data_IF_297721015474
#
_entry.id   IF_297721015474
#
_cell.length_a   1.000
_cell.length_b   1.000
_cell.length_c   1.000
_cell.angle_alpha   90.00
_cell.angle_beta   90.00
_cell.angle_gamma   90.00
#
_symmetry.space_group_name_H-M   'P 1'
#
loop_
_entity.id
_entity.type
_entity.pdbx_description
1 polymer ?
#
# COMPACT_ATOMS: atom_id res chain seq x y z
N UNK A 1 2.47 15.74 -21.13
CA UNK A 1 2.09 16.96 -21.93
C UNK A 1 2.79 17.99 -21.91
N UNK A 2 3.16 18.56 -20.84
CA UNK A 2 3.84 19.76 -20.60
C UNK A 2 4.98 19.96 -21.87
N UNK A 3 5.82 19.23 -22.56
CA UNK A 3 6.72 19.19 -23.27
C UNK A 3 6.10 19.13 -24.83
N UNK A 4 4.77 19.13 -24.78
CA UNK A 4 3.99 18.79 -26.35
C UNK A 4 3.65 20.45 -26.55
N UNK A 5 3.05 20.65 -25.14
CA UNK A 5 2.44 22.28 -25.18
C UNK A 5 3.27 23.24 -25.07
N UNK A 6 4.75 22.97 -24.31
CA UNK A 6 5.84 24.06 -24.56
C UNK A 6 6.74 24.46 -25.65
N UNK A 7 6.18 23.43 -26.74
CA UNK A 7 6.94 23.79 -28.02
C UNK A 7 6.05 25.38 -29.04
N UNK A 8 4.89 25.31 -27.99
CA UNK A 8 4.37 26.57 -28.41
C UNK A 8 4.17 27.59 -27.88
N UNK A 9 4.64 27.65 -26.43
CA UNK A 9 5.03 28.77 -25.82
C UNK A 9 6.10 29.32 -26.13
N UNK A 10 6.98 29.46 -26.70
CA UNK A 10 7.80 30.76 -26.76
C UNK A 10 7.47 32.05 -27.36
N UNK A 11 8.10 32.62 -26.92
CA UNK A 11 7.89 34.22 -27.48
C UNK A 11 8.13 34.47 -28.65
N UNK A 12 7.23 35.45 -29.22
CA UNK A 12 7.01 35.93 -30.94
C UNK A 12 6.63 37.26 -30.68
N UNK A 13 7.02 37.88 -32.10
CA UNK A 13 6.15 39.55 -31.94
C UNK A 13 4.68 39.01 -32.15
N UNK A 14 3.75 39.71 -31.51
CA UNK A 14 2.07 39.82 -31.73
C UNK A 14 1.65 38.94 -31.45
N UNK A 15 2.36 37.59 -30.78
CA UNK A 15 1.62 36.71 -30.48
C UNK A 15 1.10 37.02 -29.13
N UNK A 16 -0.16 36.69 -28.92
CA UNK A 16 -0.63 36.94 -27.66
C UNK A 16 -1.20 35.75 -26.96
N UNK A 17 -1.58 34.34 -27.52
CA UNK A 17 -1.76 33.15 -27.15
C UNK A 17 -1.31 32.49 -27.76
N UNK A 18 -1.62 30.66 -27.35
CA UNK A 18 -1.43 29.50 -27.79
C UNK A 18 -2.53 28.55 -27.74
N UNK A 19 -3.34 28.17 -29.00
CA UNK A 19 -4.16 27.42 -29.10
C UNK A 19 -3.55 26.05 -28.58
N UNK A 20 -4.47 25.53 -27.94
CA UNK A 20 -4.13 23.76 -27.58
C UNK A 20 -5.59 23.18 -28.00
N UNK A 21 -5.38 22.34 -28.98
CA UNK A 21 -6.54 21.17 -29.26
C UNK A 21 -5.87 20.00 -29.13
N UNK A 22 -7.20 19.64 -27.76
CA UNK A 22 -6.69 17.98 -27.54
C UNK A 22 -8.25 17.39 -27.90
N UNK A 23 -7.46 16.06 -29.17
CA UNK A 23 -9.12 15.20 -29.40
C UNK A 23 -8.77 13.66 -28.34
N UNK A 24 -7.88 13.80 -27.78
CA UNK A 24 -7.62 12.46 -27.15
C UNK A 24 -8.12 12.17 -25.64
N UNK A 25 -8.70 13.64 -25.17
CA UNK A 25 -9.65 13.78 -24.04
C UNK A 25 -8.64 13.31 -22.84
N UNK A 26 -7.27 14.45 -23.21
CA UNK A 26 -6.21 13.80 -22.17
C UNK A 26 -6.83 14.13 -20.40
N UNK A 27 -7.66 15.13 -20.33
CA UNK A 27 -7.66 16.25 -18.98
C UNK A 27 -6.59 16.10 -18.14
N UNK A 28 -5.74 16.96 -18.97
CA UNK A 28 -4.25 16.87 -18.43
C UNK A 28 -4.14 18.79 -18.05
N UNK A 29 -3.97 19.06 -16.73
CA UNK A 29 -3.71 20.42 -16.22
C UNK A 29 -2.31 20.50 -16.80
N UNK A 30 -1.75 21.54 -17.30
CA UNK A 30 -0.43 21.84 -17.44
C UNK A 30 0.65 21.99 -16.31
N UNK A 31 0.04 22.36 -15.24
CA UNK A 31 0.49 23.01 -14.46
C UNK A 31 0.41 21.73 -12.85
N UNK A 32 0.14 20.93 -13.51
CA UNK A 32 -0.07 19.16 -12.34
C UNK A 32 1.66 19.48 -12.07
N UNK A 33 1.94 18.70 -10.70
CA UNK A 33 3.34 17.96 -10.30
C UNK A 33 3.28 16.51 -11.30
N UNK A 34 4.40 16.48 -11.41
CA UNK A 34 4.92 15.28 -12.30
C UNK A 34 5.56 14.33 -11.34
N UNK A 35 4.73 12.92 -11.31
CA UNK A 35 5.17 12.06 -10.09
C UNK A 35 6.43 11.46 -10.64
N UNK A 36 6.70 11.58 -11.62
CA UNK A 36 7.74 10.55 -12.69
C UNK A 36 7.56 8.89 -12.74
N UNK A 37 6.57 8.47 -11.79
CA UNK A 37 6.41 6.79 -11.96
C UNK A 37 5.00 6.87 -12.96
N UNK A 38 4.71 5.69 -13.59
CA UNK A 38 3.51 5.54 -14.99
C UNK A 38 2.12 5.45 -13.46
N UNK A 39 1.01 5.66 -14.18
CA UNK A 39 -0.18 6.01 -13.31
C UNK A 39 -0.58 4.63 -13.25
N UNK A 40 -0.98 4.08 -12.00
CA UNK A 40 -1.19 2.90 -11.57
C UNK A 40 -2.50 2.33 -12.17
N UNK A 41 -3.84 2.84 -12.15
CA UNK A 41 -5.08 2.98 -12.60
C UNK A 41 -5.68 4.05 -13.04
N UNK A 42 -6.46 3.90 -14.08
CA UNK A 42 -7.95 5.16 -13.89
C UNK A 42 -7.99 5.54 -12.84
N UNK A 43 -8.75 6.89 -12.35
CA UNK A 43 -9.06 7.60 -11.48
C UNK A 43 -8.41 7.71 -10.69
N UNK A 44 -6.93 7.58 -10.63
CA UNK A 44 -5.78 8.38 -10.02
C UNK A 44 -5.43 9.54 -10.41
N UNK A 45 -4.97 10.45 -9.21
CA UNK A 45 -4.42 11.71 -9.61
C UNK A 45 -3.47 12.03 -8.58
N UNK A 46 -2.13 13.06 -9.02
CA UNK A 46 -1.10 13.42 -8.40
C UNK A 46 -1.83 14.13 -6.90
N UNK A 47 -1.68 13.17 -5.57
CA UNK A 47 -1.58 13.71 -4.71
C UNK A 47 -0.29 14.10 -4.05
N UNK A 48 -0.30 14.83 -2.57
CA UNK A 48 0.18 15.31 -1.84
C UNK A 48 0.53 14.28 -0.22
N UNK A 49 1.63 13.43 -0.35
CA UNK A 49 1.82 12.51 0.72
C UNK A 49 2.97 13.37 1.68
N UNK A 50 3.36 13.87 3.19
CA UNK A 50 4.28 14.23 4.12
C UNK A 50 5.13 12.95 4.41
N UNK A 51 6.33 12.93 4.52
CA UNK A 51 6.92 11.59 5.11
C UNK A 51 6.65 11.87 6.76
N UNK A 52 6.41 10.65 7.33
CA UNK A 52 6.02 10.99 8.81
C UNK A 52 7.62 10.82 9.22
N UNK A 53 9.03 10.32 8.71
CA UNK A 53 10.36 10.65 9.06
C UNK A 53 10.51 12.20 8.81
N UNK A 54 10.69 12.31 7.97
CA UNK A 54 11.55 13.79 7.71
C UNK A 54 10.48 15.25 7.06
N UNK A 55 9.08 14.60 7.06
CA UNK A 55 8.35 15.78 6.87
C UNK A 55 8.27 16.28 5.08
N UNK A 56 8.76 15.50 4.57
CA UNK A 56 9.19 16.09 3.13
C UNK A 56 7.73 15.73 2.23
N UNK A 57 7.02 16.47 1.59
CA UNK A 57 5.69 16.80 0.90
C UNK A 57 6.34 15.60 -0.26
N UNK A 58 6.08 14.66 0.04
CA UNK A 58 6.19 13.54 -1.38
C UNK A 58 4.76 13.59 -2.72
N UNK A 59 5.11 13.79 -3.63
CA UNK A 59 3.69 13.47 -4.71
C UNK A 59 3.46 12.20 -5.45
N UNK A 60 2.24 11.24 -5.13
CA UNK A 60 2.62 10.14 -5.44
C UNK A 60 1.03 9.71 -6.49
N UNK A 61 1.03 9.39 -6.81
CA UNK A 61 -0.41 8.67 -7.76
C UNK A 61 -1.18 8.30 -6.44
N UNK A 62 -2.74 8.99 -6.29
CA UNK A 62 -3.09 8.23 -5.16
C UNK A 62 -4.70 8.96 -5.38
N UNK A 63 -5.74 8.67 -4.49
CA UNK A 63 -6.96 8.99 -4.68
C UNK A 63 -7.33 10.09 -3.49
N UNK A 64 -8.37 11.19 -3.95
CA UNK A 64 -8.83 12.40 -2.66
C UNK A 64 -10.53 11.79 -2.63
N UNK A 65 -10.88 11.83 -1.22
CA UNK A 65 -12.23 12.27 -1.21
C UNK A 65 -12.79 13.87 -1.80
N UNK A 66 -14.34 13.92 -1.70
CA UNK A 66 -14.74 15.30 -2.01
C UNK A 66 -14.04 16.13 -1.48
N UNK A 67 -13.49 16.31 -0.04
CA UNK A 67 -12.94 17.21 0.78
C UNK A 67 -11.68 17.60 0.28
N UNK A 68 -11.12 16.80 -0.86
CA UNK A 68 -9.59 16.50 -1.21
C UNK A 68 -8.64 15.75 -0.24
N UNK A 69 -9.26 15.34 0.84
CA UNK A 69 -8.28 14.61 2.07
C UNK A 69 -7.77 12.99 1.00
N UNK A 70 -6.64 12.97 1.33
CA UNK A 70 -6.09 11.26 1.00
C UNK A 70 -6.74 10.38 0.79
N UNK A 71 -7.30 10.28 0.57
CA UNK A 71 -8.22 8.14 0.77
C UNK A 71 -6.74 7.20 0.34
N UNK A 72 -5.97 6.99 -0.59
CA UNK A 72 -5.11 6.45 -1.14
C UNK A 72 -4.26 6.72 -1.83
N UNK A 73 -2.60 6.05 -1.15
CA UNK A 73 -1.73 6.55 -2.38
C UNK A 73 -0.92 5.27 -3.03
N UNK A 74 -0.09 5.11 -4.02
CA UNK A 74 0.55 4.03 -4.15
C UNK A 74 2.25 4.03 -4.35
N UNK A 75 2.55 5.79 -3.45
CA UNK A 75 3.85 5.75 -3.18
C UNK A 75 4.59 5.01 -2.39
N UNK A 76 5.63 4.40 -2.84
CA UNK A 76 6.62 3.69 -1.42
C UNK A 76 7.94 3.59 -0.63
N UNK A 77 8.63 4.99 -1.57
CA UNK A 77 9.49 5.63 -0.61
C UNK A 77 9.32 7.12 -0.64
N UNK A 78 9.84 7.45 0.18
CA UNK A 78 10.27 8.91 0.27
C UNK A 78 11.00 9.49 -0.97
N UNK A 79 10.90 10.60 -1.44
CA UNK A 79 11.57 11.64 -2.43
C UNK A 79 12.56 12.47 -1.45
N UNK A 80 12.56 12.76 -0.46
CA UNK A 80 13.13 13.56 0.29
C UNK A 80 15.17 13.60 0.27
N UNK A 81 15.33 14.99 -0.40
CA UNK A 81 16.95 14.94 -0.36
C UNK A 81 17.10 15.92 0.43
N UNK A 82 18.41 16.01 1.75
CA UNK A 82 18.86 16.77 2.18
C UNK A 82 20.13 16.98 1.90
N UNK A 83 20.77 18.24 2.03
CA UNK A 83 22.41 18.44 1.87
C UNK A 83 22.24 19.02 3.14
N UNK A 84 23.94 18.43 3.69
CA UNK A 84 24.20 19.12 4.49
C UNK A 84 25.36 20.45 4.36
N UNK A 85 25.79 20.97 5.39
CA UNK A 85 27.23 21.64 5.09
C UNK A 85 28.28 21.77 4.45
N UNK A 86 28.55 20.18 3.99
CA UNK A 86 29.78 19.89 3.62
C UNK A 86 29.33 19.81 2.03
N UNK A 87 28.17 19.89 1.64
CA UNK A 87 27.71 19.25 -0.21
C UNK A 87 27.25 17.73 0.05
N UNK A 88 27.33 16.93 1.16
CA UNK A 88 26.88 15.45 1.04
C UNK A 88 25.36 15.85 1.04
N UNK A 89 24.78 14.92 -0.23
CA UNK A 89 23.09 14.65 -0.29
C UNK A 89 22.82 13.11 0.60
N UNK A 90 21.99 13.03 1.29
CA UNK A 90 21.47 12.24 1.96
C UNK A 90 19.93 12.12 1.58
N UNK A 91 19.58 11.01 0.83
CA UNK A 91 18.16 10.56 0.53
C UNK A 91 17.59 9.83 2.20
N UNK A 92 15.83 10.14 2.11
CA UNK A 92 15.33 10.28 3.38
C UNK A 92 15.23 8.36 3.29
N UNK A 93 15.46 7.66 3.92
CA UNK A 93 15.01 6.02 3.84
C UNK A 93 13.94 5.90 4.23
N UNK A 94 12.66 7.04 4.75
CA UNK A 94 11.63 6.35 4.93
C UNK A 94 10.98 5.52 3.94
N UNK A 95 10.24 4.29 3.82
CA UNK A 95 9.23 3.38 2.96
C UNK A 95 8.24 3.60 3.72
N UNK A 96 7.24 4.10 2.68
CA UNK A 96 5.62 4.16 2.99
C UNK A 96 5.04 2.27 2.84
N UNK A 97 5.90 1.56 1.88
CA UNK A 97 5.52 -0.02 1.43
C UNK A 97 6.88 -0.63 1.52
N UNK A 98 7.47 -1.46 2.10
CA UNK A 98 8.74 -2.04 2.68
C UNK A 98 8.35 -3.65 2.75
N UNK A 99 9.21 -4.75 2.00
CA UNK A 99 9.53 -6.03 2.58
C UNK A 99 10.59 -5.60 3.84
N UNK A 100 10.14 -6.52 4.71
CA UNK A 100 11.45 -6.58 5.74
C UNK A 100 12.22 -8.38 5.88
N UNK A 101 13.33 -7.83 5.89
CA UNK A 101 14.45 -8.51 5.52
C UNK A 101 14.19 -10.06 6.70
N UNK A 102 14.14 -11.00 6.80
CA UNK A 102 13.82 -12.46 7.86
C UNK A 102 15.38 -12.49 8.16
N UNK A 103 16.32 -12.02 8.18
CA UNK A 103 17.83 -12.19 8.44
C UNK A 103 18.29 -11.07 9.25
N UNK A 104 17.73 -9.73 8.57
CA UNK A 104 18.80 -8.50 9.08
C UNK A 104 17.15 -7.79 9.52
N UNK A 105 16.31 -8.10 9.72
CA UNK A 105 15.34 -6.75 9.57
C UNK A 105 14.97 -5.51 9.41
N UNK A 106 15.98 -5.14 8.03
CA UNK A 106 16.42 -4.33 6.96
C UNK A 106 14.40 -4.00 6.58
N UNK A 107 14.02 -2.96 6.29
CA UNK A 107 13.03 -2.24 5.37
C UNK A 107 13.86 -2.10 3.98
N UNK A 108 13.24 -2.65 2.78
CA UNK A 108 13.74 -3.15 1.81
C UNK A 108 12.59 -2.23 0.40
N UNK A 109 12.84 -2.39 -0.15
CA UNK A 109 11.65 -2.03 -1.22
C UNK A 109 11.48 -3.33 -1.85
N UNK A 110 10.07 -3.01 -2.00
CA UNK A 110 8.59 -4.80 -2.41
C UNK A 110 9.01 -4.85 -3.29
N UNK A 111 9.95 -4.45 -4.72
CA UNK A 111 10.49 -5.06 -5.56
C UNK A 111 12.09 -5.56 -5.66
N UNK A 112 12.56 -5.42 -4.46
CA UNK A 112 14.20 -5.73 -4.22
C UNK A 112 14.80 -7.19 -4.30
N UNK A 113 14.85 -7.92 -4.80
CA UNK A 113 15.44 -9.32 -4.87
C UNK A 113 16.04 -9.51 -3.73
N UNK A 114 16.98 -8.67 -3.28
CA UNK A 114 18.16 -8.77 -2.33
C UNK A 114 17.79 -7.47 -1.03
N UNK A 115 18.69 -7.89 0.35
CA UNK A 115 18.59 -6.76 0.99
C UNK A 115 19.53 -6.28 1.27
N UNK A 116 19.17 -4.51 0.62
CA UNK A 116 20.20 -3.42 0.29
C UNK A 116 21.32 -3.59 1.52
N UNK A 117 20.99 -4.07 3.10
CA UNK A 117 21.77 -4.14 3.89
C UNK A 117 22.50 -5.37 4.17
N UNK A 118 22.42 -6.91 4.01
CA UNK A 118 23.15 -7.64 3.86
C UNK A 118 22.85 -8.58 3.13
N UNK A 119 22.31 -7.97 1.83
CA UNK A 119 22.69 -8.58 0.89
C UNK A 119 21.78 -10.35 0.69
N UNK A 120 21.67 -10.49 1.31
CA UNK A 120 20.61 -11.79 2.25
C UNK A 120 19.40 -11.70 0.61
N UNK A 121 18.72 -12.82 0.01
CA UNK A 121 18.10 -13.19 -0.81
C UNK A 121 16.79 -12.94 -0.20
N UNK A 122 16.07 -11.51 -0.91
CA UNK A 122 14.68 -11.57 0.09
C UNK A 122 13.57 -12.27 -0.96
N UNK A 123 12.72 -13.44 0.00
CA UNK A 123 11.88 -14.12 -0.50
C UNK A 123 10.86 -13.81 -1.40
N UNK A 124 11.12 -14.41 -2.89
CA UNK A 124 10.05 -13.60 -3.66
C UNK A 124 8.16 -13.99 -3.62
N UNK A 125 7.67 -13.12 -3.18
CA UNK A 125 6.22 -13.71 -3.30
C UNK A 125 5.58 -14.93 -4.35
N UNK A 126 6.48 -15.17 -5.47
CA UNK A 126 5.89 -15.98 -6.21
C UNK A 126 7.15 -17.73 -5.74
N UNK A 127 7.89 -17.53 -4.75
CA UNK A 127 8.48 -18.53 -4.58
C UNK A 127 7.95 -19.49 -3.07
N UNK A 128 7.40 -17.90 -2.13
CA UNK A 128 6.60 -18.37 -0.93
C UNK A 128 4.84 -18.84 -1.75
N UNK A 129 4.38 -18.39 -2.64
CA UNK A 129 3.00 -19.11 -2.80
C UNK A 129 3.49 -20.34 -3.58
N UNK A 130 4.32 -20.56 -4.50
CA UNK A 130 4.85 -22.00 -4.67
C UNK A 130 5.23 -23.08 -3.82
N UNK A 131 5.74 -22.81 -2.79
CA UNK A 131 6.51 -23.50 -1.30
C UNK A 131 5.02 -23.60 -0.85
N UNK A 132 4.54 -22.80 -0.51
CA UNK A 132 2.80 -23.13 -0.14
C UNK A 132 1.80 -23.96 -0.47
N UNK A 133 2.13 -24.35 -1.68
CA UNK A 133 1.22 -25.00 -2.35
C UNK A 133 1.67 -25.93 -2.92
N UNK A 134 3.19 -26.41 -2.25
CA UNK A 134 3.12 -28.11 -2.28
C UNK A 134 3.59 -28.49 -0.93
N UNK A 135 2.86 -28.18 0.25
CA UNK A 135 2.77 -28.14 1.35
C UNK A 135 1.34 -28.59 1.80
N UNK A 136 1.12 -29.85 2.48
CA UNK A 136 -0.45 -30.66 2.49
C UNK A 136 -0.90 -30.14 3.41
N UNK A 137 -0.19 -29.06 4.41
CA UNK A 137 -0.70 -29.02 6.01
C UNK A 137 -0.91 -27.31 5.48
N UNK A 138 -0.77 -26.62 4.51
CA UNK A 138 -0.65 -25.49 4.31
C UNK A 138 -2.12 -24.85 3.19
N UNK A 139 -2.69 -24.17 3.51
CA UNK A 139 -3.80 -23.43 2.77
C UNK A 139 -3.76 -22.41 1.83
N UNK A 140 -3.95 -21.90 0.73
CA UNK A 140 -3.47 -20.18 -0.01
C UNK A 140 -4.77 -20.10 -0.63
N UNK A 141 -5.46 -18.81 -0.04
CA UNK A 141 -6.56 -18.39 -0.75
C UNK A 141 -6.04 -16.95 -1.80
N UNK A 142 -6.44 -17.10 -2.53
CA UNK A 142 -6.68 -15.44 -3.63
C UNK A 142 -7.64 -14.69 -2.91
N UNK A 143 -7.42 -14.01 -2.06
CA UNK A 143 -8.10 -13.34 -1.33
C UNK A 143 -8.74 -11.80 -1.96
N UNK A 144 -10.40 -11.77 -2.47
CA UNK A 144 -11.36 -11.31 -3.08
C UNK A 144 -11.23 -9.92 -2.14
N UNK A 145 -11.94 -10.59 -0.74
CA UNK A 145 -11.98 -9.46 -0.16
C UNK A 145 -12.01 -9.36 1.37
N UNK A 146 -11.98 -8.05 2.44
CA UNK A 146 -12.28 -8.67 3.94
C UNK A 146 -13.30 -8.64 4.42
N UNK A 147 -13.49 -8.97 5.57
CA UNK A 147 -14.92 -8.51 6.27
C UNK A 147 -14.53 -8.35 7.47
N UNK A 148 -14.98 -7.34 8.64
CA UNK A 148 -14.66 -7.31 9.84
C UNK A 148 -15.59 -7.08 11.12
N UNK A 149 -15.44 -8.07 12.03
CA UNK A 149 -16.35 -8.17 13.10
C UNK A 149 -16.02 -8.24 14.55
N UNK A 150 -17.00 -7.68 15.19
CA UNK A 150 -16.84 -7.17 16.67
C UNK A 150 -16.99 -8.52 16.95
N UNK A 151 -16.38 -8.66 18.10
CA UNK A 151 -16.36 -10.14 19.24
C UNK A 151 -15.65 -9.57 20.44
N UNK A 152 -16.02 -10.65 21.06
CA UNK A 152 -15.39 -10.87 22.66
C UNK A 152 -14.33 -12.89 22.27
N UNK A 153 -13.50 -11.85 23.22
CA UNK A 153 -12.38 -13.00 23.06
C UNK A 153 -11.99 -13.37 24.64
N UNK A 154 -11.63 -14.03 25.87
CA UNK A 154 -11.15 -14.58 26.61
C UNK A 154 -11.10 -13.39 27.49
N UNK A 155 -10.33 -12.42 27.06
CA UNK A 155 -9.62 -11.49 28.08
C UNK A 155 -10.65 -9.92 27.62
N UNK A 156 -11.56 -10.56 26.69
CA UNK A 156 -12.62 -9.20 26.71
C UNK A 156 -13.16 -8.93 25.09
N UNK A 157 -12.91 -7.29 24.80
CA UNK A 157 -12.95 -7.13 23.73
C UNK A 157 -12.36 -7.80 22.34
N UNK A 158 -12.34 -8.45 21.12
CA UNK A 158 -11.44 -8.56 20.02
C UNK A 158 -12.13 -8.12 18.85
N UNK A 159 -11.51 -7.91 17.61
CA UNK A 159 -11.74 -7.70 16.34
C UNK A 159 -11.60 -9.09 15.57
N UNK A 160 -12.43 -9.49 15.06
CA UNK A 160 -12.18 -10.75 13.76
C UNK A 160 -12.36 -10.45 12.60
N UNK A 161 -11.54 -10.67 12.07
CA UNK A 161 -10.96 -10.28 10.50
C UNK A 161 -10.82 -11.73 9.50
N UNK A 162 -11.86 -11.43 8.47
CA UNK A 162 -12.08 -12.61 7.90
C UNK A 162 -12.18 -12.18 6.59
N UNK A 163 -11.15 -13.10 5.92
CA UNK A 163 -10.59 -12.78 4.37
C UNK A 163 -10.98 -14.01 3.83
N UNK A 164 -11.95 -13.65 2.67
CA UNK A 164 -12.45 -14.35 1.71
C UNK A 164 -11.90 -14.73 0.10
N UNK A 165 -11.72 -15.75 -0.76
CA UNK A 165 -11.61 -15.89 -1.74
C UNK A 165 -12.95 -15.85 -3.01
N UNK A 166 -12.43 -16.30 -4.54
CA UNK A 166 -13.56 -15.95 -4.71
C UNK A 166 -14.84 -17.30 -4.84
N UNK A 167 -14.00 -18.45 -4.34
CA UNK A 167 -14.94 -19.66 -4.54
C UNK A 167 -15.66 -20.30 -3.25
N UNK A 168 -15.44 -19.05 -2.18
CA UNK A 168 -16.05 -19.42 -0.86
C UNK A 168 -14.98 -19.87 0.46
N UNK A 169 -14.28 -20.12 0.50
CA UNK A 169 -13.39 -20.50 1.25
C UNK A 169 -12.80 -19.31 2.03
N UNK A 170 -12.49 -19.15 3.17
CA UNK A 170 -12.24 -18.30 4.41
C UNK A 170 -11.39 -18.46 4.80
N UNK A 171 -10.49 -17.63 5.55
CA UNK A 171 -9.30 -17.51 6.74
C UNK A 171 -9.33 -16.58 7.46
N UNK A 172 -9.59 -16.91 8.82
CA UNK A 172 -10.25 -15.70 10.16
C UNK A 172 -8.58 -15.72 10.80
N UNK A 173 -8.32 -14.42 11.25
CA UNK A 173 -7.67 -14.16 12.24
C UNK A 173 -8.52 -12.98 13.40
N UNK A 174 -7.81 -13.05 14.73
CA UNK A 174 -8.10 -12.21 15.57
C UNK A 174 -7.23 -11.20 16.21
N UNK A 175 -7.71 -10.12 16.39
CA UNK A 175 -7.03 -9.19 17.38
C UNK A 175 -7.42 -9.04 18.96
N UNK A 176 -6.95 -8.60 19.66
CA UNK A 176 -7.63 -8.35 20.81
C UNK A 176 -7.48 -6.71 20.90
N UNK A 177 -8.62 -6.50 21.40
CA UNK A 177 -8.75 -4.85 21.64
C UNK A 177 -9.64 -4.09 22.87
N UNK A 178 -9.00 -5.00 23.94
CA UNK A 178 -9.30 -4.73 25.05
C UNK A 178 -8.13 -3.86 25.91
N UNK A 179 -7.54 -3.27 25.38
CA UNK A 179 -6.51 -2.58 25.93
C UNK A 179 -5.69 -1.71 25.08
N UNK A 180 -4.71 -0.77 25.51
CA UNK A 180 -3.80 0.16 24.95
C UNK A 180 -3.14 -0.37 24.47
N UNK A 181 -1.95 -1.74 24.79
CA UNK A 181 -1.04 -2.11 24.17
C UNK A 181 -1.96 -2.90 23.28
N UNK A 182 -2.82 -3.82 23.37
CA UNK A 182 -3.78 -4.83 22.28
C UNK A 182 -4.10 -3.85 21.47
N UNK A 183 -4.58 -2.43 21.30
CA UNK A 183 -5.05 -1.38 20.43
C UNK A 183 -3.54 -0.99 19.62
N UNK A 184 -2.44 -1.18 19.49
CA UNK A 184 -1.02 -0.45 19.16
C UNK A 184 -0.57 -1.43 18.94
N UNK A 185 -1.04 -3.20 19.13
CA UNK A 185 -0.25 -3.91 18.23
C UNK A 185 -1.36 -4.27 17.17
N UNK A 186 -2.32 -4.20 17.52
CA UNK A 186 -4.03 -4.53 16.42
C UNK A 186 -3.16 -2.77 14.92
N UNK A 187 -2.87 -1.88 15.19
CA UNK A 187 -2.46 -1.04 14.95
C UNK A 187 -1.06 -1.38 13.86
N UNK A 188 0.22 -1.52 14.36
CA UNK A 188 0.98 -2.82 13.92
C UNK A 188 0.88 -3.67 12.98
N UNK A 189 -0.08 -4.59 13.67
CA UNK A 189 0.10 -5.77 12.94
C UNK A 189 -1.01 -5.74 11.54
N UNK A 190 -2.42 -5.48 12.01
CA UNK A 190 -3.16 -4.98 10.92
C UNK A 190 -3.12 -3.50 10.09
N UNK A 191 -3.64 -2.69 10.88
CA UNK A 191 -3.57 -1.44 10.16
C UNK A 191 -2.27 -0.77 9.12
N UNK A 192 -0.95 -0.79 9.91
CA UNK A 192 -0.40 -0.18 8.83
C UNK A 192 0.13 -1.46 7.35
N UNK A 193 -0.29 -2.43 7.59
CA UNK A 193 -0.42 -3.49 6.09
C UNK A 193 -1.84 -2.97 5.40
N UNK A 194 -2.99 -2.82 5.94
CA UNK A 194 -4.18 -2.83 5.36
C UNK A 194 -4.94 -1.20 5.19
N UNK A 195 -4.25 -0.53 5.39
CA UNK A 195 -4.68 0.91 5.25
C UNK A 195 -3.94 1.36 4.09
N UNK A 196 -4.98 1.71 3.02
CA UNK A 196 -4.76 2.40 1.76
C UNK A 196 -4.19 3.62 1.32
N UNK A 197 -3.44 4.29 2.65
CA UNK A 197 -2.64 5.33 2.43
C UNK A 197 -1.77 5.25 3.87
N UNK A 198 -0.40 4.60 3.50
CA UNK A 198 0.40 4.16 4.23
C UNK A 198 0.99 5.46 5.26
N UNK A 199 1.43 5.61 6.38
CA UNK A 199 2.08 6.98 6.68
C UNK A 199 0.82 8.07 7.11
N UNK A 200 -0.30 7.70 6.45
CA UNK A 200 -1.91 8.31 7.37
C UNK A 200 -2.99 7.60 7.98
N UNK A 201 -2.46 6.37 8.74
CA UNK A 201 -3.04 5.91 9.58
C UNK A 201 -3.92 6.29 10.24
N UNK A 202 -5.43 6.27 10.53
CA UNK A 202 -5.95 6.88 11.46
C UNK A 202 -5.40 5.95 12.69
N UNK A 203 -5.74 6.64 14.57
CA UNK A 203 -5.65 6.16 15.54
C UNK A 203 -6.89 5.36 15.47
N UNK A 204 -6.82 4.13 15.63
CA UNK A 204 -8.63 3.41 16.16
C UNK A 204 -8.64 3.78 17.41
N UNK A 205 -9.05 4.10 18.53
CA UNK A 205 -9.40 4.10 20.12
C UNK A 205 -10.69 2.99 20.23
N UNK A 206 -11.49 3.06 19.23
CA UNK A 206 -12.66 2.03 19.32
C UNK A 206 -12.87 1.27 18.11
N UNK A 207 -13.80 0.10 18.82
CA UNK A 207 -14.08 -1.26 17.84
C UNK A 207 -15.10 -0.52 16.80
N UNK A 208 -16.03 0.32 17.90
CA UNK A 208 -17.32 1.05 16.48
C UNK A 208 -16.50 1.71 15.21
N UNK A 209 -15.12 2.67 15.99
CA UNK A 209 -14.52 3.46 14.56
C UNK A 209 -13.26 2.67 13.71
N UNK A 210 -13.12 1.13 14.34
CA UNK A 210 -12.31 0.36 13.10
C UNK A 210 -13.51 -0.07 12.07
N UNK A 211 -14.96 -0.38 12.83
CA UNK A 211 -16.04 -0.73 11.63
C UNK A 211 -16.32 -0.14 10.86
N UNK A 212 -16.28 0.93 11.44
CA UNK A 212 -16.99 2.33 10.65
C UNK A 212 -16.09 2.55 9.50
N UNK A 213 -14.78 2.50 9.64
CA UNK A 213 -13.81 2.30 8.41
C UNK A 213 -13.58 1.30 7.36
N UNK A 214 -14.74 0.21 7.65
CA UNK A 214 -14.05 -1.03 7.77
C UNK A 214 -14.22 -1.26 5.80
N UNK A 215 -15.09 -0.39 5.03
CA UNK A 215 -14.84 -0.52 3.77
C UNK A 215 -13.53 0.32 3.19
N UNK A 216 -12.64 0.92 4.04
CA UNK A 216 -11.52 1.62 3.75
C UNK A 216 -10.54 0.61 3.35
N UNK A 217 -10.58 -0.51 4.58
CA UNK A 217 -9.05 -1.37 4.41
C UNK A 217 -9.59 -2.79 3.13
N UNK A 218 -7.85 -2.12 2.90
CA UNK A 218 -7.70 -3.24 1.55
C UNK A 218 -7.16 -4.53 1.87
N UNK A 219 -7.64 -5.66 1.23
CA UNK A 219 -7.44 -6.75 1.52
C UNK A 219 -6.09 -7.24 1.04
N UNK A 220 -5.01 -8.45 1.16
CA UNK A 220 -3.80 -8.81 0.43
C UNK A 220 -4.12 -9.09 -0.63
N UNK A 221 -3.61 -9.90 -1.82
CA UNK A 221 -4.14 -10.11 -2.90
C UNK A 221 -3.71 -11.70 -2.77
N UNK A 222 -3.07 -12.05 -1.19
CA UNK A 222 -2.88 -14.18 -1.64
C UNK A 222 -2.88 -13.58 0.49
N UNK A 223 -3.67 -14.85 0.89
CA UNK A 223 -3.21 -15.08 2.38
C UNK A 223 -2.97 -16.40 2.32
N UNK A 224 -1.95 -16.69 3.43
CA UNK A 224 -0.98 -18.14 3.79
C UNK A 224 -1.27 -18.99 5.38
N UNK A 225 -2.60 -19.77 5.26
CA UNK A 225 -2.73 -19.83 6.55
C UNK A 225 -1.61 -21.43 6.81
N UNK A 226 -1.46 -22.09 7.93
CA UNK A 226 -0.81 -23.82 8.30
C UNK A 226 -1.94 -23.92 9.21
N UNK A 227 -2.03 -25.49 9.22
CA UNK A 227 -2.84 -26.15 9.95
C UNK A 227 -2.12 -26.00 11.25
N UNK A 228 -2.86 -25.68 12.41
CA UNK A 228 -2.48 -25.94 13.93
C UNK A 228 -3.55 -26.27 14.40
N UNK A 229 -3.34 -27.92 14.33
CA UNK A 229 -4.21 -29.03 15.23
C UNK A 229 -5.70 -29.06 13.87
N UNK A 230 -6.73 -28.33 14.77
CA UNK A 230 -8.38 -28.53 14.33
C UNK A 230 -8.20 -27.01 13.21
N UNK A 231 -7.11 -25.97 13.84
CA UNK A 231 -7.52 -24.88 13.16
C UNK A 231 -6.80 -24.36 12.56
N UNK A 232 -7.20 -23.30 11.19
CA UNK A 232 -6.00 -22.82 10.39
C UNK A 232 -5.41 -21.45 11.13
N UNK A 233 -4.38 -21.18 11.03
CA UNK A 233 -3.24 -19.63 11.62
C UNK A 233 -2.51 -19.31 10.40
N UNK A 234 -2.83 -18.39 9.75
CA UNK A 234 -2.38 -17.39 9.50
C UNK A 234 -1.38 -16.97 9.34
N UNK A 235 -0.24 -17.34 8.54
CA UNK A 235 1.25 -17.29 8.49
C UNK A 235 1.62 -15.55 7.63
N UNK A 236 1.45 -15.23 6.73
CA UNK A 236 1.59 -14.69 5.41
C UNK A 236 0.39 -13.98 4.96
N UNK A 237 0.53 -12.88 4.75
CA UNK A 237 -0.52 -11.74 3.88
C UNK A 237 0.11 -11.23 2.95
N UNK A 238 0.21 -11.30 1.39
CA UNK A 238 1.16 -10.95 0.22
C UNK A 238 -0.23 -9.70 -0.25
N UNK A 239 0.30 -8.73 -0.42
CA UNK A 239 0.33 -7.73 -1.05
C UNK A 239 1.15 -6.47 -2.13
N UNK A 240 0.39 -5.89 -2.86
CA UNK A 240 0.99 -5.60 -3.78
C UNK A 240 1.51 -6.75 -4.55
N UNK A 241 0.95 -7.52 -4.85
CA UNK A 241 1.42 -8.95 -5.71
C UNK A 241 1.76 -8.57 -7.62
N UNK A 242 2.99 -8.64 -7.83
CA UNK A 242 3.11 -8.46 -9.23
C UNK A 242 3.74 -9.95 -9.88
N UNK A 243 3.36 -10.97 -9.83
CA UNK A 243 3.98 -12.24 -10.47
C UNK A 243 3.02 -13.08 -11.32
N UNK A 244 3.81 -14.16 -11.31
CA UNK A 244 2.80 -15.20 -12.48
C UNK A 244 1.28 -15.56 -11.85
N UNK A 245 1.36 -16.00 -10.64
CA UNK A 245 -0.12 -16.07 -10.42
C UNK A 245 -1.23 -14.98 -10.14
N UNK A 246 -1.03 -13.72 -10.73
CA UNK A 246 -1.73 -12.74 -11.33
C UNK A 246 -2.76 -12.94 -11.84
N UNK A 247 -4.40 -13.22 -11.71
CA UNK A 247 -5.09 -13.28 -12.67
C UNK A 247 -5.56 -11.74 -13.78
N UNK A 248 -6.05 -11.83 -14.47
CA UNK A 248 -6.35 -10.73 -15.41
C UNK A 248 -7.37 -10.21 -15.17
N UNK A 249 -8.29 -10.43 -13.57
CA UNK A 249 -9.14 -9.22 -13.51
C UNK A 249 -9.01 -8.58 -12.35
N UNK A 250 -7.83 -7.96 -12.21
CA UNK A 250 -7.64 -6.76 -11.13
C UNK A 250 -7.73 -5.17 -12.26
N UNK A 251 -8.67 -5.76 -13.27
CA UNK A 251 -8.33 -3.84 -13.73
C UNK A 251 -10.42 -4.11 -13.42
N UNK A 252 -10.21 -3.30 -12.07
CA UNK A 252 -11.54 -2.71 -11.98
C UNK A 252 -11.51 -1.14 -11.29
#
# INVERSE_FOLDING_TARGET
>A
YQQIVGRGLRLSPGKTDCLVLDYAGNNFNLFAPEVGEPRPHAGTEPVQVPCPACGFANTFWGKTDEDGQVIEHYGRRCQGLFEDNEGNREECDYRFRAKICPACGAENDIAARRCQHCDQLLVDPDDKLKEALNLKDCMVIRCAGLTLNAGRGKQGERLEVTYHDEEGLTLSEYFAFHSAGAQRLFQQRFVRHHWPAPGLEPEFASMASVLAAAAQFRHPDFVIARKAGRFWQIKEKIFDYDGRYRTANALG
#
